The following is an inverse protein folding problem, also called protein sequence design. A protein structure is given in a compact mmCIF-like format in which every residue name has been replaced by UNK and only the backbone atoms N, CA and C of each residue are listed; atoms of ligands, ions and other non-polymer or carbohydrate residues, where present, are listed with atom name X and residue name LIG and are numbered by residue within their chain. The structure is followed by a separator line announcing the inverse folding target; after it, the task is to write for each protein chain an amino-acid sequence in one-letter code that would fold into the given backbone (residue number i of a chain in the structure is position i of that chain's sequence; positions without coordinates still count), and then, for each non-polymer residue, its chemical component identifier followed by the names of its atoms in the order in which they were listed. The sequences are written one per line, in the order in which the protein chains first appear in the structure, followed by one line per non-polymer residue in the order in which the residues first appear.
data_IF_211942620092
#
_entry.id   IF_211942620092
#
_cell.length_a   1.000
_cell.length_b   1.000
_cell.length_c   1.000
_cell.angle_alpha   90.00
_cell.angle_beta   90.00
_cell.angle_gamma   90.00
#
_symmetry.space_group_name_H-M   'P 1'
#
loop_
_entity.id
_entity.type
_entity.pdbx_description
1 polymer ?
#
# COMPACT_ATOMS: atom_id res chain seq x y z
N UNK A 1 8.02 -8.12 10.46
CA UNK A 1 9.55 -7.63 10.42
C UNK A 1 10.05 -7.97 9.13
N UNK A 2 11.15 -7.37 8.65
CA UNK A 2 12.22 -7.28 7.81
C UNK A 2 13.10 -8.38 7.98
N UNK A 3 13.00 -9.38 7.51
CA UNK A 3 13.89 -10.36 7.58
C UNK A 3 15.49 -9.96 7.21
N UNK A 4 16.72 -9.61 7.94
CA UNK A 4 18.06 -9.39 7.45
C UNK A 4 18.31 -10.15 6.73
N UNK A 5 19.01 -9.64 5.31
CA UNK A 5 20.11 -10.50 4.65
C UNK A 5 21.48 -11.51 4.70
N UNK A 6 21.22 -11.17 6.22
CA UNK A 6 23.00 -11.23 6.86
C UNK A 6 23.23 -12.97 7.34
N UNK A 7 22.02 -13.54 6.54
CA UNK A 7 22.03 -15.03 6.46
C UNK A 7 21.54 -15.36 5.49
N UNK A 8 21.67 -15.49 4.11
CA UNK A 8 20.88 -15.87 3.13
C UNK A 8 22.13 -16.08 2.55
N UNK A 9 21.85 -17.74 1.77
CA UNK A 9 23.06 -18.30 0.94
C UNK A 9 22.69 -17.32 -0.49
N UNK A 10 24.27 -16.85 -0.32
CA UNK A 10 23.78 -15.67 -1.48
C UNK A 10 24.53 -16.85 -2.82
N UNK A 11 25.01 -17.52 -3.09
CA UNK A 11 25.21 -18.21 -4.00
C UNK A 11 24.52 -18.97 -4.58
N UNK A 12 23.12 -19.40 -3.60
CA UNK A 12 21.92 -20.09 -3.83
C UNK A 12 21.13 -18.88 -4.95
N UNK A 13 20.78 -17.78 -4.26
CA UNK A 13 20.19 -17.00 -5.00
C UNK A 13 20.92 -16.22 -6.02
N UNK A 14 22.43 -16.12 -6.15
CA UNK A 14 22.62 -15.36 -7.59
C UNK A 14 22.37 -16.79 -8.77
N UNK A 15 22.59 -17.81 -8.58
CA UNK A 15 22.14 -19.20 -9.33
C UNK A 15 20.95 -19.12 -9.98
N UNK A 16 20.00 -19.32 -8.96
CA UNK A 16 18.09 -18.91 -8.82
C UNK A 16 18.13 -17.89 -9.57
N UNK A 17 18.34 -16.51 -10.06
CA UNK A 17 18.56 -15.22 -11.08
C UNK A 17 19.35 -15.44 -11.66
N UNK A 18 19.88 -16.35 -12.40
CA UNK A 18 20.42 -16.53 -13.72
C UNK A 18 19.49 -17.84 -14.05
N UNK A 19 19.35 -18.46 -13.72
CA UNK A 19 18.51 -19.38 -14.18
C UNK A 19 16.88 -18.20 -14.62
N UNK A 20 16.65 -18.11 -13.83
CA UNK A 20 14.67 -16.88 -13.82
C UNK A 20 14.97 -16.22 -15.18
N UNK A 21 15.78 -15.45 -15.23
CA UNK A 21 16.36 -14.07 -16.38
C UNK A 21 16.55 -14.74 -17.52
N UNK A 22 15.91 -13.57 -18.60
CA UNK A 22 16.37 -13.51 -20.27
C UNK A 22 16.31 -11.98 -19.95
N UNK A 23 17.43 -11.37 -21.05
CA UNK A 23 17.62 -10.26 -21.48
C UNK A 23 16.46 -10.12 -22.66
N UNK A 24 15.89 -8.86 -22.09
CA UNK A 24 15.14 -8.02 -23.31
C UNK A 24 15.05 -7.12 -23.51
N UNK A 25 15.77 -6.73 -24.74
CA UNK A 25 16.22 -5.28 -24.75
C UNK A 25 17.36 -4.69 -23.44
N UNK A 26 17.46 -3.75 -23.34
CA UNK A 26 18.88 -3.33 -22.75
C UNK A 26 17.83 -3.80 -21.34
N UNK A 27 17.29 -4.81 -20.61
CA UNK A 27 16.73 -4.91 -19.66
C UNK A 27 16.82 -6.61 -19.46
N UNK A 28 17.14 -6.84 -18.16
CA UNK A 28 17.42 -8.24 -17.51
C UNK A 28 15.83 -8.54 -16.97
N UNK A 29 15.12 -9.33 -17.58
CA UNK A 29 13.80 -9.73 -17.13
C UNK A 29 13.85 -10.98 -16.32
N UNK A 30 12.92 -11.01 -15.15
CA UNK A 30 12.71 -11.70 -14.45
C UNK A 30 11.49 -12.70 -14.75
N UNK A 31 11.31 -14.24 -15.42
CA UNK A 31 10.69 -14.61 -16.28
C UNK A 31 9.25 -15.70 -14.76
N UNK A 32 9.94 -16.09 -13.63
CA UNK A 32 9.23 -17.15 -12.52
C UNK A 32 8.36 -16.39 -12.09
N UNK A 33 8.18 -16.55 -10.61
CA UNK A 33 6.95 -16.12 -10.24
C UNK A 33 7.24 -14.65 -9.28
N UNK A 34 6.05 -13.88 -9.74
CA UNK A 34 5.82 -12.09 -8.93
C UNK A 34 5.01 -12.41 -8.38
N UNK A 35 4.62 -11.60 -7.23
CA UNK A 35 3.72 -10.53 -6.72
C UNK A 35 3.12 -9.59 -7.39
N UNK A 36 1.89 -9.74 -8.21
CA UNK A 36 1.82 -8.90 -9.19
C UNK A 36 2.66 -8.24 -10.14
N UNK A 37 3.00 -7.11 -10.42
CA UNK A 37 4.22 -6.63 -11.02
C UNK A 37 5.99 -6.67 -10.05
N UNK A 38 5.56 -7.50 -9.41
CA UNK A 38 6.90 -7.26 -8.67
C UNK A 38 7.81 -8.46 -8.11
N UNK A 39 8.69 -8.68 -8.49
CA UNK A 39 9.70 -9.95 -9.29
C UNK A 39 10.08 -10.48 -7.18
N UNK A 40 9.92 -12.19 -7.00
CA UNK A 40 9.84 -12.41 -6.05
C UNK A 40 10.19 -13.97 -5.74
N UNK A 41 11.21 -14.15 -5.33
CA UNK A 41 11.87 -15.54 -5.26
C UNK A 41 12.08 -15.76 -3.88
N UNK A 42 11.84 -16.93 -3.37
CA UNK A 42 12.41 -18.06 -2.29
C UNK A 42 13.61 -17.80 -2.25
N UNK A 43 14.25 -17.76 -0.91
CA UNK A 43 16.10 -17.91 -0.53
C UNK A 43 16.00 -18.59 0.81
N UNK A 44 17.16 -19.19 0.55
CA UNK A 44 17.53 -20.01 1.56
C UNK A 44 18.56 -19.37 2.87
N UNK A 45 17.88 -19.53 4.14
CA UNK A 45 18.90 -19.21 5.04
C UNK A 45 19.75 -20.37 5.71
N UNK A 46 20.82 -19.59 6.12
CA UNK A 46 21.81 -20.71 6.90
C UNK A 46 21.52 -21.60 8.22
N UNK A 47 20.23 -21.30 8.57
CA UNK A 47 19.68 -22.32 9.44
C UNK A 47 18.80 -23.44 8.68
N UNK A 48 18.53 -23.65 7.85
CA UNK A 48 18.12 -24.41 7.03
C UNK A 48 16.03 -24.12 6.76
N UNK A 49 16.11 -23.04 7.02
CA UNK A 49 14.90 -21.97 6.73
C UNK A 49 14.84 -21.10 5.53
N UNK A 50 13.71 -20.99 4.84
CA UNK A 50 13.18 -20.41 3.43
C UNK A 50 12.72 -19.06 3.64
N UNK A 51 12.95 -18.01 3.13
CA UNK A 51 12.24 -16.70 3.61
C UNK A 51 11.83 -16.69 1.49
N UNK A 52 10.68 -16.00 1.51
CA UNK A 52 10.48 -15.15 0.25
C UNK A 52 10.53 -13.64 0.33
N UNK A 53 11.46 -13.08 -0.68
CA UNK A 53 12.08 -11.67 -0.93
C UNK A 53 11.97 -11.57 -2.31
N UNK A 54 12.30 -10.43 -2.12
CA UNK A 54 11.96 -9.09 -3.69
C UNK A 54 13.45 -9.60 -4.52
N UNK A 55 13.23 -9.75 -5.32
CA UNK A 55 14.44 -10.39 -6.35
C UNK A 55 15.53 -8.98 -6.66
N UNK A 56 14.73 -7.60 -6.40
CA UNK A 56 15.52 -6.63 -6.81
C UNK A 56 16.02 -6.26 -5.55
N UNK A 57 15.85 -6.48 -4.75
CA UNK A 57 16.62 -6.69 -3.01
C UNK A 57 17.78 -6.88 -2.98
N UNK A 58 17.44 -8.82 -3.66
CA UNK A 58 18.75 -9.84 -3.43
C UNK A 58 19.71 -9.47 -4.43
N UNK A 59 19.32 -8.91 -5.74
CA UNK A 59 20.62 -8.52 -7.21
C UNK A 59 21.12 -7.38 -6.29
N UNK A 60 20.05 -6.02 -5.78
CA UNK A 60 20.74 -5.14 -5.13
C UNK A 60 21.78 -5.34 -4.20
N UNK A 61 21.69 -6.64 -3.45
CA UNK A 61 22.86 -6.92 -2.41
C UNK A 61 24.14 -7.78 -2.71
N UNK A 62 23.63 -8.59 -3.94
CA UNK A 62 24.64 -8.96 -4.63
C UNK A 62 25.44 -8.08 -5.41
N UNK A 63 25.05 -7.42 -6.15
CA UNK A 63 26.03 -6.49 -6.80
C UNK A 63 26.92 -5.46 -5.89
N UNK A 64 26.02 -4.96 -4.79
CA UNK A 64 26.74 -3.51 -4.25
C UNK A 64 27.71 -4.15 -2.78
N UNK A 65 27.36 -5.38 -2.50
CA UNK A 65 27.86 -6.22 -1.46
C UNK A 65 27.22 -5.55 -0.31
N UNK A 66 26.22 -4.77 -0.16
CA UNK A 66 25.53 -4.22 1.38
C UNK A 66 23.79 -4.32 1.08
N UNK A 67 23.32 -4.66 2.40
CA UNK A 67 22.38 -4.65 2.54
C UNK A 67 21.24 -3.51 2.50
N UNK A 68 20.22 -3.08 1.22
CA UNK A 68 19.87 -1.51 1.55
C UNK A 68 18.95 -1.11 2.34
N UNK A 69 19.04 -2.00 3.70
CA UNK A 69 18.41 -1.45 4.78
C UNK A 69 16.82 -1.11 4.79
N UNK A 70 16.84 0.32 5.60
CA UNK A 70 15.16 0.64 4.80
C UNK A 70 15.17 1.26 3.67
N UNK A 71 15.84 1.08 2.49
CA UNK A 71 15.28 1.80 1.45
C UNK A 71 14.52 0.97 0.57
N UNK A 72 13.83 1.57 -0.42
CA UNK A 72 13.23 0.63 -1.63
C UNK A 72 14.04 0.09 -2.54
N UNK A 73 14.33 -0.83 -2.97
CA UNK A 73 14.73 -1.39 -4.44
C UNK A 73 13.96 -0.57 -5.48
N UNK A 74 13.93 0.31 -6.58
CA UNK A 74 13.11 0.06 -7.33
C UNK A 74 13.93 0.21 -8.91
N UNK A 75 13.27 0.13 -10.26
CA UNK A 75 13.93 0.81 -11.85
C UNK A 75 13.67 2.05 -12.27
N UNK A 76 15.03 2.40 -12.84
CA UNK A 76 14.74 3.78 -13.23
C UNK A 76 14.40 3.11 -14.50
N UNK A 77 14.43 2.51 -15.61
CA UNK A 77 13.84 1.70 -16.45
C UNK A 77 12.35 1.77 -16.92
N UNK A 78 11.74 1.53 -15.82
CA UNK A 78 10.28 1.57 -15.69
C UNK A 78 9.68 0.42 -15.79
N UNK A 79 10.49 -0.42 -16.45
CA UNK A 79 10.07 -2.00 -16.60
C UNK A 79 10.37 -2.74 -15.16
N UNK A 80 8.73 -3.36 -15.06
CA UNK A 80 8.57 -4.05 -13.42
C UNK A 80 8.74 -5.37 -13.26
N UNK A 81 9.14 -5.74 -14.55
CA UNK A 81 10.28 -7.29 -14.07
C UNK A 81 12.06 -6.90 -14.60
N UNK A 82 12.35 -5.84 -14.60
CA UNK A 82 13.68 -5.78 -14.55
C UNK A 82 14.39 -5.87 -13.52
N UNK A 83 14.99 -6.59 -13.53
CA UNK A 83 16.38 -6.62 -12.48
C UNK A 83 17.92 -6.79 -12.56
N UNK A 84 18.53 -5.65 -13.89
CA UNK A 84 19.47 -5.53 -14.27
C UNK A 84 20.28 -4.70 -12.90
N UNK A 85 21.33 -5.04 -12.43
CA UNK A 85 21.73 -4.18 -11.15
C UNK A 85 22.09 -2.96 -11.81
N UNK A 86 22.57 -2.35 -12.69
CA UNK A 86 22.44 -1.13 -13.54
C UNK A 86 21.17 -0.41 -13.68
N UNK A 87 20.34 -0.89 -13.74
CA UNK A 87 19.00 -0.79 -14.32
C UNK A 87 17.80 -0.34 -12.40
N UNK A 88 18.98 -0.95 -11.32
CA UNK A 88 18.25 -0.80 -10.04
C UNK A 88 18.89 0.66 -9.38
N UNK A 89 17.76 1.38 -8.45
CA UNK A 89 18.32 2.40 -7.96
C UNK A 89 17.26 2.15 -5.92
N UNK A 90 18.14 2.84 -5.02
CA UNK A 90 17.56 3.05 -3.82
C UNK A 90 16.88 4.23 -3.26
N UNK A 91 15.70 4.10 -2.76
CA UNK A 91 14.75 5.07 -2.91
C UNK A 91 14.40 5.37 -1.34
N UNK A 92 14.03 6.52 -0.61
CA UNK A 92 13.05 6.38 0.76
C UNK A 92 11.83 6.26 0.06
N UNK A 93 11.06 5.85 1.25
CA UNK A 93 9.50 5.16 1.71
C UNK A 93 8.79 6.84 1.23
N UNK A 94 9.56 8.14 1.59
CA UNK A 94 8.50 9.69 1.22
C UNK A 94 9.14 9.61 -0.13
N UNK A 95 10.37 9.43 -0.67
CA UNK A 95 10.44 9.44 -2.45
C UNK A 95 9.21 8.75 -3.36
N UNK A 96 9.55 7.47 -2.80
CA UNK A 96 8.21 6.26 -3.63
C UNK A 96 6.46 6.76 -3.17
N UNK A 97 7.00 7.48 -2.02
CA UNK A 97 5.37 7.92 -2.05
C UNK A 97 5.13 9.23 -3.24
N UNK A 98 6.13 10.33 -3.04
CA UNK A 98 6.13 11.06 -3.90
C UNK A 98 5.98 10.44 -5.51
N UNK A 99 6.89 10.11 -5.65
CA UNK A 99 6.62 9.14 -7.06
C UNK A 99 5.21 8.52 -7.50
N UNK A 100 4.83 7.99 -6.18
CA UNK A 100 3.38 7.26 -6.40
C UNK A 100 2.14 8.34 -6.64
N UNK A 101 2.25 9.69 -6.07
CA UNK A 101 1.60 10.46 -6.42
C UNK A 101 1.49 11.45 -6.94
N UNK A 102 2.50 10.84 -8.30
CA UNK A 102 2.71 12.02 -9.11
C UNK A 102 2.30 11.13 -10.94
N UNK A 103 2.00 9.72 -10.17
CA UNK A 103 1.70 9.24 -11.13
C UNK A 103 -0.15 9.07 -11.85
N UNK A 104 -0.24 9.13 -13.11
CA UNK A 104 -1.56 9.37 -13.52
C UNK A 104 -2.84 9.11 -12.46
N UNK A 105 -3.36 9.50 -12.17
CA UNK A 105 -4.32 8.76 -11.44
C UNK A 105 -3.98 8.53 -10.13
N UNK A 106 -2.80 8.19 -9.17
CA UNK A 106 -2.28 8.09 -8.14
C UNK A 106 -3.04 9.05 -6.74
N UNK A 107 -2.98 9.74 -6.83
CA UNK A 107 -3.89 10.91 -6.16
C UNK A 107 -5.60 10.36 -5.89
N UNK A 108 -6.53 10.04 -6.95
CA UNK A 108 -7.49 9.92 -6.90
C UNK A 108 -7.94 8.41 -6.37
N UNK A 109 -6.69 7.51 -6.87
CA UNK A 109 -6.96 6.10 -6.57
C UNK A 109 -6.87 6.15 -4.99
N UNK A 110 -5.62 6.95 -4.73
CA UNK A 110 -6.00 6.88 -3.13
C UNK A 110 -6.90 7.74 -2.14
N UNK A 111 -7.43 8.91 -2.83
CA UNK A 111 -8.81 9.51 -2.43
C UNK A 111 -9.81 8.09 -2.11
N UNK A 112 -10.42 7.53 -3.53
CA UNK A 112 -11.00 6.93 -3.49
C UNK A 112 -10.56 5.36 -2.34
N UNK A 113 -9.60 5.02 -2.14
CA UNK A 113 -9.40 3.72 -1.43
C UNK A 113 -9.50 4.72 -0.16
N UNK A 114 -9.61 5.90 0.30
CA UNK A 114 -9.47 6.45 1.58
C UNK A 114 -10.77 6.36 2.24
N UNK A 115 -11.85 6.77 1.20
CA UNK A 115 -13.12 6.71 0.87
C UNK A 115 -13.86 5.41 1.16
N UNK A 116 -13.69 4.35 0.61
CA UNK A 116 -14.18 2.91 0.36
C UNK A 116 -13.70 2.39 2.33
N UNK A 117 -12.69 2.55 2.44
CA UNK A 117 -12.19 2.61 3.88
C UNK A 117 -13.11 2.81 4.76
N UNK A 118 -13.47 4.39 4.80
CA UNK A 118 -14.34 4.88 5.58
C UNK A 118 -15.34 4.67 5.69
N UNK A 119 -16.20 4.47 4.37
CA UNK A 119 -17.90 3.99 4.24
C UNK A 119 -17.27 2.55 4.97
N UNK A 120 -16.74 2.30 4.75
CA UNK A 120 -16.68 0.45 5.46
C UNK A 120 -16.21 0.47 6.96
N UNK A 121 -16.13 1.22 7.43
CA UNK A 121 -15.78 1.89 9.32
C UNK A 121 -16.62 2.32 9.38
N UNK A 122 -18.00 3.05 9.16
CA UNK A 122 -18.12 3.93 9.49
C UNK A 122 -19.55 3.53 10.45
N UNK A 123 -19.66 3.98 11.79
CA UNK A 123 -20.27 3.05 12.55
C UNK A 123 -21.95 3.92 12.56
N UNK A 124 -21.55 4.90 11.20
CA UNK A 124 -23.81 5.30 11.49
C UNK A 124 -23.64 5.44 9.75
N UNK A 125 -25.08 4.81 9.66
CA UNK A 125 -25.71 4.62 8.12
C UNK A 125 -26.00 6.24 7.81
N UNK A 126 -26.12 6.11 5.98
CA UNK A 126 -26.80 7.48 5.54
C UNK A 126 -28.39 8.11 6.29
N UNK A 127 -29.14 7.01 6.78
CA UNK A 127 -30.44 7.57 7.30
C UNK A 127 -30.10 7.90 8.97
N UNK A 128 -29.27 7.15 8.93
CA UNK A 128 -28.97 7.85 11.09
C UNK A 128 -28.60 9.43 10.98
N UNK A 129 -27.34 9.39 9.61
CA UNK A 129 -27.19 10.94 9.60
C UNK A 129 -28.49 12.15 9.72
N UNK A 130 -28.59 11.39 8.59
CA UNK A 130 -30.65 12.17 8.10
C UNK A 130 -30.81 12.99 9.78
N UNK A 131 -31.42 11.46 10.12
CA UNK A 131 -31.99 11.79 11.45
C UNK A 131 -31.66 12.39 12.55
N UNK A 132 -29.69 12.38 12.45
CA UNK A 132 -29.20 12.93 13.56
C UNK A 132 -29.54 14.80 13.16
N UNK A 133 -29.56 15.03 11.53
CA UNK A 133 -29.64 16.35 11.55
C UNK A 133 -30.74 17.40 11.36
N UNK A 134 -31.88 16.36 11.46
CA UNK A 134 -33.08 16.71 11.30
C UNK A 134 -34.02 16.35 12.64
N UNK A 135 -33.46 15.88 13.61
CA UNK A 135 -33.72 15.73 15.14
C UNK A 135 -33.57 17.23 15.43
N UNK A 136 -34.91 17.11 16.62
CA UNK A 136 -34.63 18.61 17.58
C UNK A 136 -33.95 18.00 19.02
N UNK A 137 -33.90 16.44 18.81
CA UNK A 137 -34.09 15.29 20.48
C UNK A 137 -32.42 15.77 20.74
N UNK A 138 -32.46 15.75 22.00
CA UNK A 138 -31.32 15.98 23.12
C UNK A 138 -29.84 14.64 22.04
N UNK A 139 -28.66 15.10 22.29
CA UNK A 139 -28.06 14.79 21.13
C UNK A 139 -27.19 13.64 22.19
N UNK A 140 -27.20 13.11 23.77
CA UNK A 140 -27.35 12.08 24.13
C UNK A 140 -28.63 11.10 24.03
N UNK A 141 -29.84 11.42 23.79
CA UNK A 141 -30.91 10.18 23.45
C UNK A 141 -30.39 10.01 22.47
N UNK A 142 -30.28 10.24 21.46
CA UNK A 142 -29.76 9.79 19.98
C UNK A 142 -28.70 9.18 19.77
N UNK A 143 -27.54 9.75 20.84
CA UNK A 143 -26.18 8.92 20.92
C UNK A 143 -26.49 7.42 21.71
N UNK A 144 -27.41 7.23 22.54
CA UNK A 144 -28.04 6.03 22.98
C UNK A 144 -28.65 5.40 22.24
N UNK A 145 -29.30 5.42 21.67
CA UNK A 145 -30.28 5.00 20.80
C UNK A 145 -29.42 4.08 19.47
N UNK A 146 -28.72 5.23 18.83
CA UNK A 146 -28.01 4.73 17.44
C UNK A 146 -26.71 3.96 18.24
N UNK A 147 -25.69 3.73 19.58
CA UNK A 147 -25.20 2.88 20.11
C UNK A 147 -23.81 4.01 19.97
N UNK A 148 -23.71 5.06 19.22
CA UNK A 148 -22.64 5.99 19.39
C UNK A 148 -22.38 7.14 20.51
N UNK A 149 -21.08 7.49 20.41
CA UNK A 149 -20.96 8.25 21.43
C UNK A 149 -21.21 9.56 21.42
N UNK A 150 -22.04 10.40 22.09
CA UNK A 150 -22.51 11.72 22.28
C UNK A 150 -21.90 12.96 21.18
N UNK A 151 -20.45 12.53 21.33
CA UNK A 151 -19.29 13.65 20.39
C UNK A 151 -19.89 13.29 18.89
N UNK A 152 -19.68 12.19 18.77
CA UNK A 152 -20.46 11.74 17.13
C UNK A 152 -21.59 12.35 16.38
N UNK A 153 -22.45 12.16 17.43
CA UNK A 153 -23.75 12.77 17.14
C UNK A 153 -23.35 14.69 16.88
N UNK A 154 -22.91 15.11 17.76
CA UNK A 154 -22.29 16.46 17.65
C UNK A 154 -20.92 16.80 16.61
N UNK A 155 -20.72 16.12 16.09
CA UNK A 155 -19.71 16.36 14.85
C UNK A 155 -20.42 16.01 13.48
N UNK A 156 -21.58 15.38 13.86
CA UNK A 156 -22.40 15.13 12.56
C UNK A 156 -23.44 16.55 12.56
N UNK A 157 -24.02 17.44 13.49
CA UNK A 157 -24.68 18.71 13.42
C UNK A 157 -23.58 19.52 13.48
N UNK A 158 -22.65 19.70 14.09
CA UNK A 158 -21.69 20.67 13.95
C UNK A 158 -21.23 20.47 12.37
N UNK A 159 -21.35 19.65 11.40
CA UNK A 159 -20.94 19.20 10.03
C UNK A 159 -19.34 18.89 9.61
N UNK A 160 -19.26 18.92 11.34
CA UNK A 160 -17.48 17.95 11.43
C UNK A 160 -16.90 16.73 10.69
N UNK A 161 -18.26 16.29 10.70
CA UNK A 161 -18.10 14.63 9.91
C UNK A 161 -19.66 14.92 8.88
N UNK A 162 -19.04 14.19 7.92
CA UNK A 162 -20.18 13.64 7.53
C UNK A 162 -20.73 15.00 6.11
N UNK A 163 -19.64 15.70 5.78
CA UNK A 163 -20.01 16.75 5.27
C UNK A 163 -20.24 16.85 4.09
N UNK A 164 -20.96 17.66 3.42
CA UNK A 164 -21.50 17.51 1.72
C UNK A 164 -21.10 17.20 1.00
N UNK A 165 -19.58 17.98 1.08
CA UNK A 165 -18.11 17.93 0.06
C UNK A 165 -17.59 16.80 0.75
N UNK A 166 -17.23 16.00 1.67
CA UNK A 166 -16.86 15.23 2.17
C UNK A 166 -16.87 13.53 1.63
N UNK A 167 -15.94 12.41 2.27
CA UNK A 167 -16.28 10.89 1.97
C UNK A 167 -17.69 10.56 1.70
N UNK A 168 -18.11 10.79 2.52
CA UNK A 168 -19.83 10.27 2.40
C UNK A 168 -20.76 11.72 1.66
N UNK A 169 -20.47 12.17 0.89
CA UNK A 169 -21.33 13.20 0.42
C UNK A 169 -22.10 12.33 -0.68
N UNK A 170 -21.19 11.53 -1.10
CA UNK A 170 -22.58 10.75 -2.14
C UNK A 170 -23.43 9.60 -1.86
N UNK A 171 -23.15 9.63 -0.51
CA UNK A 171 -24.17 8.65 0.15
C UNK A 171 -25.42 9.27 0.85
N UNK A 172 -25.16 10.49 0.91
CA UNK A 172 -26.33 11.47 1.56
C UNK A 172 -26.91 11.55 0.43
N UNK A 173 -26.66 11.51 -0.71
CA UNK A 173 -27.31 12.30 -2.05
C UNK A 173 -27.99 11.29 -2.74
N UNK A 174 -27.87 10.14 -2.13
CA UNK A 174 -28.82 9.06 -3.26
C UNK A 174 -29.87 8.52 -2.27
N UNK A 175 -30.20 8.89 -1.19
CA UNK A 175 -31.03 8.53 -0.34
C UNK A 175 -32.39 9.33 -0.29
N UNK A 176 -33.01 10.46 -1.63
CA UNK A 176 -34.14 10.99 -1.83
C UNK A 176 -34.77 10.65 -2.95
#
# INVERSE_FOLDING_TARGET
MRKSLTKIDLTGAQRSIARHTVEVGDCLEWTAYSRGATPQMRVSLGDGTSAGMYVRRVQWTLSRGADPGKLLITTRCGNPRCVRPEHLKAISMTENGRRCAKRENGTLRRSLCIQAAAQRNAKLTPEAVREIKESSEPGTAIAARLGVHQSTVNNVRRGRTWRESGPFAQMVRFST
#
